data_IF_621606451978
#
_entry.id   IF_621606451978
#
_cell.length_a   1.000
_cell.length_b   1.000
_cell.length_c   1.000
_cell.angle_alpha   90.00
_cell.angle_beta   90.00
_cell.angle_gamma   90.00
#
_symmetry.space_group_name_H-M   'P 1'
#
loop_
_entity.id
_entity.type
_entity.pdbx_description
1 polymer ?
#
# COMPACT_ATOMS: atom_id res chain seq x y z
N UNK A 1 -6.84 -11.77 -42.37
CA UNK A 1 -7.06 -11.14 -40.60
C UNK A 1 -5.81 -11.35 -40.28
N UNK A 2 -5.01 -10.11 -40.16
CA UNK A 2 -3.62 -10.00 -39.33
C UNK A 2 -3.75 -10.28 -38.36
N UNK A 3 -3.51 -10.72 -37.60
CA UNK A 3 -3.04 -11.30 -35.52
C UNK A 3 -2.43 -9.71 -35.75
N UNK A 4 -2.72 -8.92 -34.98
CA UNK A 4 -1.78 -7.85 -34.25
C UNK A 4 -0.61 -8.69 -33.24
N UNK A 5 0.43 -7.99 -33.78
CA UNK A 5 1.70 -8.88 -32.98
C UNK A 5 1.73 -7.84 -32.09
N UNK A 6 1.80 -8.95 -30.95
CA UNK A 6 1.84 -8.32 -29.38
C UNK A 6 0.46 -8.31 -28.60
N UNK A 7 -0.47 -8.86 -29.17
CA UNK A 7 -1.62 -9.00 -28.10
C UNK A 7 -1.14 -10.04 -27.15
N UNK A 8 -1.87 -9.15 -25.75
CA UNK A 8 -1.76 -9.71 -24.16
C UNK A 8 -1.98 -10.84 -24.43
N UNK A 9 -2.05 -12.38 -24.18
CA UNK A 9 -2.35 -13.66 -24.06
C UNK A 9 -2.86 -14.34 -22.79
N UNK A 10 -1.88 -13.33 -21.74
CA UNK A 10 -2.36 -13.82 -20.45
C UNK A 10 -1.91 -12.89 -19.02
N UNK A 11 -2.61 -12.07 -18.20
CA UNK A 11 -1.81 -11.23 -17.07
C UNK A 11 -1.97 -11.83 -15.72
N UNK A 12 -1.23 -12.34 -14.77
CA UNK A 12 -0.78 -12.49 -13.59
C UNK A 12 -0.32 -11.54 -12.21
N UNK A 13 -1.46 -11.14 -11.90
CA UNK A 13 -1.16 -10.20 -11.05
C UNK A 13 -1.12 -10.41 -9.38
N UNK A 14 0.10 -10.33 -8.74
CA UNK A 14 0.14 -10.26 -7.52
C UNK A 14 0.35 -9.01 -6.14
N UNK A 15 -0.26 -8.72 -5.79
CA UNK A 15 -0.72 -7.52 -4.60
C UNK A 15 -0.47 -7.83 -3.43
N UNK A 16 0.40 -7.09 -2.83
CA UNK A 16 0.92 -7.62 -1.04
C UNK A 16 0.54 -6.50 0.04
N UNK A 17 -0.31 -6.20 0.44
CA UNK A 17 -0.91 -4.81 1.43
C UNK A 17 0.45 -5.24 2.86
N UNK A 18 0.56 -3.57 2.62
CA UNK A 18 0.92 -3.53 4.66
C UNK A 18 -0.22 -3.20 5.65
N UNK A 19 -0.43 -3.25 6.79
CA UNK A 19 -1.06 -2.93 7.52
C UNK A 19 -1.45 -1.46 7.33
N UNK A 20 -3.16 -0.92 7.67
CA UNK A 20 -3.14 0.65 7.61
C UNK A 20 -2.55 1.05 8.87
N UNK A 21 -1.71 2.44 8.82
CA UNK A 21 -1.30 2.90 9.57
C UNK A 21 -2.37 4.33 9.82
N UNK A 22 -3.38 4.37 10.32
CA UNK A 22 -3.95 5.09 11.03
C UNK A 22 -3.26 6.33 12.20
N UNK A 23 -3.82 7.55 12.05
CA UNK A 23 -2.90 8.53 13.08
C UNK A 23 -3.93 8.62 14.16
N UNK A 24 -3.36 7.94 15.66
CA UNK A 24 -3.53 7.89 17.08
C UNK A 24 -3.81 9.13 17.58
N UNK A 25 -4.62 10.02 18.07
CA UNK A 25 -5.01 11.18 18.30
C UNK A 25 -5.12 11.36 19.97
N UNK A 26 -4.46 12.21 20.63
CA UNK A 26 -4.77 12.44 22.43
C UNK A 26 -6.45 13.48 22.02
N UNK A 27 -6.23 13.21 23.12
CA UNK A 27 -7.86 14.13 23.63
C UNK A 27 -7.78 15.65 23.20
N UNK A 28 -6.85 15.95 23.01
CA UNK A 28 -6.54 17.64 22.03
C UNK A 28 -6.47 17.80 20.92
N UNK A 29 -6.39 16.47 19.88
CA UNK A 29 -6.07 16.13 18.73
C UNK A 29 -4.66 16.13 18.16
N UNK A 30 -3.74 16.21 18.98
CA UNK A 30 -2.29 15.40 19.03
C UNK A 30 -1.85 14.09 18.54
N UNK A 31 -1.39 14.08 17.75
CA UNK A 31 -0.81 12.90 17.11
C UNK A 31 0.04 11.89 18.54
N UNK A 32 -0.09 11.02 18.76
CA UNK A 32 0.82 10.05 19.72
C UNK A 32 1.20 8.89 19.10
N UNK A 33 0.79 8.48 17.85
CA UNK A 33 1.43 7.37 17.19
C UNK A 33 0.72 6.63 15.86
N UNK A 34 0.63 5.73 15.29
CA UNK A 34 -0.31 5.19 14.21
C UNK A 34 -0.34 3.71 14.95
N UNK A 35 -1.99 3.30 14.49
CA UNK A 35 -2.56 1.75 14.29
C UNK A 35 -1.38 1.19 13.26
N UNK A 36 -1.70 -0.15 13.57
CA UNK A 36 -0.95 -1.07 12.55
C UNK A 36 -2.02 -2.29 12.78
N UNK A 37 -3.14 -1.49 11.96
CA UNK A 37 -4.51 -2.45 11.28
C UNK A 37 -4.51 -3.34 10.62
N UNK A 38 -4.68 -4.78 10.17
CA UNK A 38 -4.92 -5.40 9.01
C UNK A 38 -5.88 -4.83 7.97
N UNK A 39 -5.93 -4.76 7.39
CA UNK A 39 -6.91 -4.82 6.28
C UNK A 39 -8.39 -6.00 6.44
N UNK A 40 -9.79 -5.71 6.36
CA UNK A 40 -11.10 -6.55 6.26
C UNK A 40 -10.88 -7.12 5.00
N UNK A 41 -11.94 -8.05 5.25
CA UNK A 41 -12.00 -8.68 4.12
C UNK A 41 -12.74 -7.82 3.08
N UNK A 42 -13.95 -7.13 3.43
CA UNK A 42 -14.75 -6.14 2.36
C UNK A 42 -14.00 -5.10 1.61
N UNK A 43 -12.54 -4.70 2.51
CA UNK A 43 -11.99 -3.71 2.55
C UNK A 43 -10.70 -4.43 1.30
N UNK A 44 -10.50 -5.20 1.07
CA UNK A 44 -9.76 -6.11 0.88
C UNK A 44 -10.62 -6.55 -0.42
N UNK A 45 -11.44 -7.05 -0.73
CA UNK A 45 -12.51 -7.28 -2.22
C UNK A 45 -12.37 -5.71 -2.92
N UNK A 46 -12.88 -4.49 -2.23
CA UNK A 46 -12.64 -3.05 -2.84
C UNK A 46 -11.06 -3.22 -3.69
N UNK A 47 -10.11 -3.26 -2.88
CA UNK A 47 -8.95 -3.15 -3.67
C UNK A 47 -8.58 -4.32 -4.51
N UNK A 48 -8.99 -5.48 -4.81
CA UNK A 48 -9.44 -6.24 -6.04
C UNK A 48 -9.80 -5.81 -6.96
N UNK A 49 -11.15 -5.54 -6.47
CA UNK A 49 -12.10 -4.56 -7.57
C UNK A 49 -11.04 -3.42 -8.44
N UNK A 50 -10.94 -2.76 -7.74
CA UNK A 50 -9.55 -2.10 -8.13
C UNK A 50 -8.64 -2.17 -8.94
N UNK A 51 -7.81 -3.18 -8.61
CA UNK A 51 -6.47 -3.64 -9.00
C UNK A 51 -6.84 -4.22 -10.59
N UNK A 52 -8.51 -5.15 -10.19
CA UNK A 52 -9.17 -5.69 -12.00
C UNK A 52 -9.33 -4.69 -12.50
N UNK A 53 -9.73 -3.41 -12.07
CA UNK A 53 -10.17 -2.17 -13.04
C UNK A 53 -8.97 -1.52 -13.64
N UNK A 54 -8.49 -1.51 -12.59
CA UNK A 54 -6.40 -0.60 -13.50
C UNK A 54 -5.67 -1.64 -14.62
N UNK A 55 -5.95 -3.14 -14.12
CA UNK A 55 -5.38 -3.85 -15.08
C UNK A 55 -6.14 -4.53 -16.46
N UNK A 56 -7.14 -3.98 -16.22
CA UNK A 56 -7.88 -4.58 -17.90
C UNK A 56 -8.11 -6.22 -17.45
N UNK A 57 -8.49 -6.85 -15.99
CA UNK A 57 -9.14 -7.81 -16.28
C UNK A 57 -10.01 -8.37 -16.86
N UNK A 58 -9.33 -9.62 -17.66
CA UNK A 58 -10.15 -10.54 -18.50
C UNK A 58 -10.29 -11.65 -17.75
N UNK A 59 -11.15 -12.73 -17.52
CA UNK A 59 -11.11 -13.74 -17.05
C UNK A 59 -11.21 -15.16 -18.44
N UNK A 60 -11.97 -14.61 -19.44
CA UNK A 60 -11.60 -15.44 -20.96
C UNK A 60 -10.05 -15.39 -21.43
N UNK A 61 -9.53 -14.32 -20.95
CA UNK A 61 -8.17 -14.27 -21.25
C UNK A 61 -7.17 -15.19 -20.00
N UNK A 62 -7.75 -15.57 -19.16
CA UNK A 62 -7.19 -16.52 -18.15
C UNK A 62 -6.68 -15.79 -17.20
N UNK A 63 -6.97 -14.25 -17.17
CA UNK A 63 -5.75 -13.44 -15.92
C UNK A 63 -6.36 -13.89 -14.57
N UNK A 64 -5.66 -13.60 -14.15
CA UNK A 64 -5.58 -14.05 -12.05
C UNK A 64 -5.18 -12.84 -11.27
N UNK A 65 -5.88 -12.32 -10.43
CA UNK A 65 -5.15 -11.34 -9.42
C UNK A 65 -5.31 -12.41 -8.05
N UNK A 66 -4.18 -12.20 -7.22
CA UNK A 66 -4.26 -12.01 -5.88
C UNK A 66 -3.83 -11.13 -4.98
N UNK A 67 -4.62 -10.56 -4.05
CA UNK A 67 -4.29 -9.70 -3.25
C UNK A 67 -4.27 -10.29 -1.28
N UNK A 68 -2.85 -10.02 -0.62
CA UNK A 68 -2.84 -10.95 0.29
C UNK A 68 -2.31 -9.47 1.36
N UNK A 69 -2.74 -9.58 2.45
CA UNK A 69 -2.21 -8.74 3.67
C UNK A 69 -1.16 -8.97 4.71
N UNK A 70 -0.02 -8.71 4.77
CA UNK A 70 1.12 -9.17 5.74
C UNK A 70 1.90 -8.01 5.99
N UNK A 71 1.94 -7.85 7.27
CA UNK A 71 2.77 -6.31 7.86
C UNK A 71 3.94 -6.05 7.15
N UNK A 72 4.34 -5.35 6.83
CA UNK A 72 6.17 -4.86 6.42
C UNK A 72 6.44 -4.86 7.55
N UNK A 73 8.24 -5.63 7.37
CA UNK A 73 9.20 -5.47 8.65
C UNK A 73 9.20 -3.65 8.13
N UNK A 74 9.29 -2.76 9.54
CA UNK A 74 9.99 -1.30 9.33
C UNK A 74 11.12 -1.64 8.71
N UNK A 75 10.99 -1.46 7.34
CA UNK A 75 12.87 -1.02 7.40
C UNK A 75 13.27 0.20 7.71
N UNK A 76 13.70 0.42 9.17
CA UNK A 76 14.03 1.27 9.69
C UNK A 76 13.58 2.90 9.95
N UNK A 77 12.06 2.75 9.57
CA UNK A 77 11.83 4.32 9.79
C UNK A 77 12.11 5.30 10.52
N UNK A 78 12.77 4.62 12.03
CA UNK A 78 12.95 5.34 12.96
C UNK A 78 13.90 6.34 12.87
N UNK A 79 14.78 6.38 11.85
CA UNK A 79 16.21 7.16 11.91
C UNK A 79 15.28 8.13 10.65
N UNK A 80 14.61 8.24 10.02
CA UNK A 80 13.65 9.39 9.31
C UNK A 80 12.93 10.75 9.99
N UNK A 81 12.18 10.08 10.70
CA UNK A 81 11.42 11.23 11.48
C UNK A 81 12.89 11.76 13.35
N UNK A 82 13.39 10.99 13.18
CA UNK A 82 14.41 11.65 14.27
C UNK A 82 15.80 12.11 13.66
N UNK A 83 16.00 12.00 12.55
CA UNK A 83 16.62 12.74 11.72
C UNK A 83 16.35 14.13 11.32
N UNK A 84 14.82 13.66 11.06
CA UNK A 84 14.67 15.49 11.10
C UNK A 84 13.94 16.41 11.94
N UNK A 85 13.44 15.89 13.16
CA UNK A 85 13.39 16.60 14.33
C UNK A 85 14.85 16.98 14.79
N UNK A 86 15.81 16.36 14.54
CA UNK A 86 17.18 16.37 14.94
C UNK A 86 18.12 17.05 14.34
N UNK A 87 17.57 17.52 12.91
CA UNK A 87 18.12 18.62 11.77
C UNK A 87 17.18 19.84 12.12
N UNK A 88 16.15 20.01 12.35
CA UNK A 88 15.48 20.55 13.31
C UNK A 88 15.66 21.59 14.25
N UNK A 89 16.78 21.25 15.22
CA UNK A 89 16.99 21.42 16.35
C UNK A 89 18.39 21.96 16.30
N UNK A 90 19.20 21.53 15.61
CA UNK A 90 20.43 21.68 15.61
C UNK A 90 20.01 23.68 14.55
N UNK A 91 19.04 23.43 13.45
CA UNK A 91 19.17 24.73 12.82
C UNK A 91 18.40 25.92 13.61
N UNK A 92 18.09 25.45 14.82
CA UNK A 92 17.01 26.76 15.67
C UNK A 92 18.06 27.00 16.91
N UNK A 93 19.72 26.54 17.02
CA UNK A 93 20.57 26.99 17.54
C UNK A 93 21.61 27.77 17.18
N UNK A 94 21.41 28.45 15.79
CA UNK A 94 22.40 29.51 15.51
C UNK A 94 21.38 30.47 15.23
#
# INVERSE_FOLDING_TARGET
MESAVGKVVRISVSVLLDNRRSQILDESGNPMGRTKTPWTEEEKETIVGLVKAAMGYNEARGDTVFVGNMPFEAAIEEDEAAEIEATKVRNNLF
#
